data_IF_827538762138
#
_entry.id   IF_827538762138
#
_cell.length_a   1.000
_cell.length_b   1.000
_cell.length_c   1.000
_cell.angle_alpha   90.00
_cell.angle_beta   90.00
_cell.angle_gamma   90.00
#
_symmetry.space_group_name_H-M   'P 1'
#
loop_
_entity.id
_entity.type
_entity.pdbx_description
1 polymer ?
#
# COMPACT_ATOMS: atom_id res chain seq x y z
N UNK A 1 -19.26 -10.06 -9.24
CA UNK A 1 -18.42 -8.34 -8.74
C UNK A 1 -18.21 -8.68 -7.32
N UNK A 2 -16.91 -8.98 -6.83
CA UNK A 2 -16.49 -9.22 -5.14
C UNK A 2 -16.24 -7.44 -4.79
N UNK A 3 -17.47 -7.30 -3.98
CA UNK A 3 -17.23 -6.01 -2.85
C UNK A 3 -16.55 -6.62 -2.30
N UNK A 4 -14.98 -6.59 -2.45
CA UNK A 4 -14.66 -7.06 -0.95
C UNK A 4 -14.30 -5.93 0.16
N UNK A 5 -14.57 -5.36 1.26
CA UNK A 5 -14.19 -4.75 2.02
C UNK A 5 -13.84 -5.04 2.96
N UNK A 6 -12.45 -5.19 3.27
CA UNK A 6 -11.65 -5.31 4.72
C UNK A 6 -12.41 -4.23 5.72
N UNK A 7 -12.61 -5.13 6.82
CA UNK A 7 -12.83 -4.05 7.97
C UNK A 7 -11.77 -3.95 9.01
N UNK A 8 -11.92 -3.52 10.40
CA UNK A 8 -11.03 -3.39 11.80
C UNK A 8 -11.41 -4.96 12.28
N UNK A 9 -10.35 -6.24 12.41
CA UNK A 9 -10.64 -7.37 13.49
C UNK A 9 -10.65 -8.21 12.15
N UNK A 10 -10.69 -8.20 10.70
CA UNK A 10 -10.54 -8.93 9.48
C UNK A 10 -9.48 -9.38 9.48
N UNK A 11 -8.66 -10.26 9.17
CA UNK A 11 -7.95 -11.22 8.90
C UNK A 11 -7.27 -10.94 7.25
N UNK A 12 -6.26 -10.19 7.07
CA UNK A 12 -5.66 -9.89 5.81
C UNK A 12 -5.39 -11.11 5.03
N UNK A 13 -5.93 -10.85 3.50
CA UNK A 13 -5.55 -11.64 3.16
C UNK A 13 -3.77 -11.70 2.61
N UNK A 14 -3.51 -13.46 2.68
CA UNK A 14 -2.51 -13.58 2.08
C UNK A 14 -2.06 -13.26 0.88
N UNK A 15 -0.56 -12.91 0.51
CA UNK A 15 0.11 -12.28 -0.54
C UNK A 15 1.63 -12.85 -0.82
N UNK A 16 1.73 -13.59 -2.30
CA UNK A 16 3.33 -13.47 -2.14
C UNK A 16 3.64 -12.37 -3.37
N UNK A 17 4.49 -11.23 -3.15
CA UNK A 17 4.80 -10.83 -4.65
C UNK A 17 6.36 -10.43 -4.59
N UNK A 18 7.02 -10.05 -5.99
CA UNK A 18 8.35 -9.77 -6.11
C UNK A 18 8.29 -7.97 -5.75
N UNK A 19 9.62 -8.04 -4.91
CA UNK A 19 9.89 -6.42 -4.47
C UNK A 19 10.83 -5.78 -5.58
N UNK A 20 11.14 -4.58 -6.04
CA UNK A 20 12.17 -4.21 -6.84
C UNK A 20 13.07 -4.85 -7.13
N UNK A 21 13.66 -5.77 -6.27
CA UNK A 21 14.92 -6.02 -6.51
C UNK A 21 14.23 -7.61 -6.75
N UNK A 22 13.48 -8.10 -7.12
CA UNK A 22 12.45 -9.22 -7.48
C UNK A 22 12.59 -10.68 -6.32
N UNK A 23 12.95 -10.05 -5.78
CA UNK A 23 13.01 -10.91 -4.11
C UNK A 23 11.49 -11.03 -4.08
N UNK A 24 10.94 -12.39 -3.60
CA UNK A 24 9.89 -12.43 -2.59
C UNK A 24 9.45 -11.92 -1.52
N UNK A 25 8.22 -11.25 -1.09
CA UNK A 25 7.48 -10.37 -0.03
C UNK A 25 6.34 -11.14 0.53
N UNK A 26 6.07 -11.58 1.40
CA UNK A 26 5.14 -12.41 1.71
C UNK A 26 4.07 -11.84 3.45
N UNK A 27 2.90 -11.92 3.34
CA UNK A 27 2.05 -11.20 4.42
C UNK A 27 3.42 -11.87 5.63
N UNK A 28 3.38 -13.30 5.49
CA UNK A 28 3.87 -13.94 7.26
C UNK A 28 5.55 -13.21 6.88
N UNK A 29 5.84 -13.14 5.81
CA UNK A 29 7.31 -12.01 5.85
C UNK A 29 7.28 -10.82 7.20
N UNK A 30 5.96 -10.61 6.66
CA UNK A 30 6.01 -9.31 7.78
C UNK A 30 5.37 -9.40 8.93
N UNK A 31 5.05 -10.62 9.66
CA UNK A 31 4.61 -10.92 10.58
C UNK A 31 5.45 -11.06 11.87
N UNK A 32 4.98 -10.32 13.14
CA UNK A 32 5.80 -10.48 14.05
C UNK A 32 6.09 -9.08 14.61
N UNK A 33 5.66 -8.09 13.47
CA UNK A 33 5.52 -6.68 13.56
C UNK A 33 4.04 -5.97 12.66
N UNK A 34 3.91 -4.72 13.40
CA UNK A 34 2.80 -3.84 12.59
C UNK A 34 3.27 -3.74 11.46
N UNK A 35 2.29 -3.21 10.90
CA UNK A 35 2.71 -3.05 9.38
C UNK A 35 1.31 -2.14 8.65
N UNK A 36 2.21 -1.56 7.77
CA UNK A 36 1.37 -0.56 6.56
C UNK A 36 1.30 -1.00 5.36
N UNK A 37 0.68 -1.59 4.67
CA UNK A 37 0.56 -1.79 3.16
C UNK A 37 -0.50 -0.85 2.87
N UNK A 38 0.36 -0.22 1.63
CA UNK A 38 -0.73 0.91 1.02
C UNK A 38 -0.83 0.62 -0.46
N UNK A 39 -1.55 0.14 -1.21
CA UNK A 39 -2.06 0.37 -3.05
C UNK A 39 -2.02 1.57 -2.98
N UNK A 40 -1.27 1.65 -4.56
CA UNK A 40 -1.26 2.63 -5.59
C UNK A 40 -1.44 2.87 -6.58
N UNK A 41 -1.99 3.13 -7.94
CA UNK A 41 -2.08 3.03 -8.86
C UNK A 41 -1.01 2.73 -10.03
N UNK A 42 -0.10 3.88 -9.73
CA UNK A 42 1.25 3.47 -10.91
C UNK A 42 2.25 4.28 -10.34
N UNK A 43 3.42 3.83 -10.08
CA UNK A 43 4.59 4.39 -9.98
C UNK A 43 4.96 5.44 -11.29
N UNK A 44 5.90 6.27 -10.35
CA UNK A 44 6.04 7.81 -10.93
C UNK A 44 5.15 8.84 -11.47
N UNK A 45 3.67 8.71 -11.35
CA UNK A 45 3.10 9.57 -11.45
C UNK A 45 2.74 11.07 -10.14
N UNK A 46 2.63 11.89 -10.46
CA UNK A 46 2.79 12.65 -9.43
C UNK A 46 1.67 12.50 -8.13
N UNK A 47 1.20 12.26 -7.85
CA UNK A 47 0.10 11.47 -6.87
C UNK A 47 1.02 10.75 -5.92
N UNK A 48 0.84 9.60 -6.88
CA UNK A 48 2.49 8.38 -5.95
C UNK A 48 3.21 8.58 -5.57
N UNK A 49 3.93 9.58 -6.33
CA UNK A 49 5.00 9.95 -6.05
C UNK A 49 5.43 10.70 -4.62
N UNK A 50 4.28 11.57 -4.42
CA UNK A 50 3.61 12.57 -3.30
C UNK A 50 3.82 11.79 -2.05
N UNK A 51 2.68 10.76 -2.78
CA UNK A 51 2.74 9.65 -1.31
C UNK A 51 3.70 8.77 -1.26
N UNK A 52 4.33 8.64 -1.85
CA UNK A 52 5.48 7.60 -1.81
C UNK A 52 6.81 8.33 -0.86
N UNK A 53 6.90 9.62 -1.45
CA UNK A 53 7.93 10.09 -0.51
C UNK A 53 7.48 11.45 0.90
N UNK A 54 6.03 10.83 0.90
CA UNK A 54 5.78 11.73 2.49
C UNK A 54 5.86 10.25 3.03
N UNK A 55 5.56 9.03 2.88
CA UNK A 55 6.13 7.73 3.38
C UNK A 55 7.40 7.62 4.00
N UNK A 56 8.60 7.85 3.20
CA UNK A 56 9.59 8.31 2.92
C UNK A 56 10.15 9.49 4.24
N UNK A 57 9.82 10.62 4.14
CA UNK A 57 9.86 11.06 4.97
C UNK A 57 9.59 10.73 6.69
N UNK A 58 8.64 10.23 6.31
CA UNK A 58 7.74 9.46 8.22
C UNK A 58 8.16 8.50 8.34
N UNK A 59 9.33 7.61 7.47
CA UNK A 59 9.65 6.40 7.53
C UNK A 59 10.47 5.89 9.07
N UNK A 60 10.88 6.66 9.41
CA UNK A 60 11.88 6.77 11.12
C UNK A 60 10.89 6.47 11.59
N UNK A 61 9.42 8.02 11.84
CA UNK A 61 8.74 8.05 12.68
C UNK A 61 7.60 6.49 13.09
N UNK A 62 7.51 5.81 11.92
CA UNK A 62 6.84 4.31 11.91
C UNK A 62 7.10 3.06 12.01
N UNK A 63 8.85 3.64 11.51
CA UNK A 63 10.07 2.14 11.87
C UNK A 63 10.04 2.00 13.45
N UNK A 64 10.21 3.18 14.16
CA UNK A 64 10.09 3.57 15.64
C UNK A 64 8.63 3.15 16.52
N UNK A 65 7.94 3.43 16.01
CA UNK A 65 6.35 3.13 16.62
C UNK A 65 6.40 1.25 16.32
N UNK A 66 7.57 0.67 15.19
CA UNK A 66 7.35 -0.70 15.41
C UNK A 66 6.38 -1.07 13.56
N UNK A 67 6.16 -0.28 13.21
CA UNK A 67 5.72 -0.41 11.85
C UNK A 67 7.16 -0.80 10.71
N UNK A 68 6.32 -1.61 9.71
CA UNK A 68 6.90 -1.49 8.49
C UNK A 68 6.60 -0.74 7.53
N UNK A 69 6.64 -0.58 6.43
CA UNK A 69 5.89 0.24 5.63
C UNK A 69 6.36 -1.12 3.94
N UNK A 70 5.09 -0.95 3.09
CA UNK A 70 5.16 -1.81 1.72
C UNK A 70 4.12 -0.92 0.90
N UNK A 71 4.33 -0.79 -0.13
CA UNK A 71 3.68 -0.08 -0.74
C UNK A 71 3.27 -1.10 -2.30
N UNK A 72 2.18 -1.69 -2.28
CA UNK A 72 1.57 -2.29 -3.85
C UNK A 72 1.55 -1.60 -4.88
N UNK A 73 1.94 -1.88 -6.08
CA UNK A 73 1.00 -1.29 -7.52
C UNK A 73 1.24 -2.56 -8.73
N UNK A 74 0.27 -2.05 -9.72
CA UNK A 74 0.58 -3.63 -11.03
C UNK A 74 1.73 -2.96 -11.76
N UNK A 75 2.60 -2.31 -11.41
CA UNK A 75 4.00 -2.00 -11.74
C UNK A 75 4.34 -3.34 -12.20
N UNK A 76 5.45 -3.19 -12.79
CA UNK A 76 6.65 -4.31 -12.93
C UNK A 76 7.90 -4.01 -12.29
N UNK A 77 8.59 -5.29 -11.68
CA UNK A 77 9.85 -5.04 -10.67
C UNK A 77 10.77 -4.14 -10.75
N UNK A 78 10.79 -3.97 -12.76
CA UNK A 78 11.85 -3.17 -12.99
C UNK A 78 11.67 -2.19 -12.68
N UNK A 79 10.47 -1.15 -13.04
CA UNK A 79 9.56 0.10 -12.81
C UNK A 79 9.68 0.36 -11.45
N UNK A 80 9.69 -0.67 -10.62
CA UNK A 80 9.63 0.04 -9.19
C UNK A 80 11.08 0.54 -8.42
N UNK A 81 11.84 -0.45 -9.62
CA UNK A 81 13.18 -0.37 -9.21
C UNK A 81 13.74 1.38 -9.24
N UNK A 82 13.12 1.67 -10.77
CA UNK A 82 13.71 2.78 -11.26
C UNK A 82 13.19 3.77 -10.29
N UNK A 83 11.76 3.73 -9.63
CA UNK A 83 11.14 4.14 -9.10
C UNK A 83 11.86 4.68 -7.42
N UNK A 84 12.02 3.66 -7.04
CA UNK A 84 13.07 3.52 -5.44
C UNK A 84 14.30 4.31 -5.88
N UNK A 85 15.08 4.19 -6.84
CA UNK A 85 15.96 4.59 -6.92
C UNK A 85 16.27 6.62 -7.32
N UNK A 86 14.69 6.66 -8.36
CA UNK A 86 14.66 8.10 -8.45
C UNK A 86 14.06 8.79 -7.38
N UNK A 87 13.38 8.22 -6.62
CA UNK A 87 12.69 9.12 -5.14
C UNK A 87 13.69 8.54 -3.91
N UNK A 88 15.05 7.48 -4.02
CA UNK A 88 15.62 7.53 -3.00
C UNK A 88 14.92 7.03 -1.70
N UNK A 89 14.11 5.50 -2.09
CA UNK A 89 13.07 5.42 -0.93
C UNK A 89 13.83 3.98 -0.48
N UNK A 90 13.65 3.59 1.17
CA UNK A 90 14.18 2.89 1.77
C UNK A 90 13.14 2.09 2.35
N UNK A 91 11.61 1.90 1.56
CA UNK A 91 10.86 0.67 2.00
C UNK A 91 10.38 0.13 0.76
N UNK A 92 10.14 -1.02 0.91
CA UNK A 92 9.53 -1.98 -0.36
C UNK A 92 8.46 -1.56 -1.53
N UNK A 93 8.42 -2.03 -2.49
CA UNK A 93 7.50 -1.76 -3.22
C UNK A 93 7.48 -2.87 -4.18
N UNK A 94 6.22 -3.57 -3.86
CA UNK A 94 5.86 -4.81 -4.46
C UNK A 94 4.67 -4.75 -5.79
N UNK A 95 5.28 -5.81 -6.36
CA UNK A 95 4.82 -5.57 -7.93
C UNK A 95 3.11 -6.74 -7.80
N UNK A 96 2.55 -6.24 -8.17
CA UNK A 96 0.87 -6.92 -8.18
C UNK A 96 0.30 -7.34 -9.76
N UNK A 97 0.94 -7.67 -10.86
CA UNK A 97 1.07 -6.89 -11.61
C UNK A 97 -0.81 -7.75 -12.55
N UNK A 98 -0.60 -8.92 -12.13
CA UNK A 98 -2.41 -9.64 -12.26
C UNK A 98 -3.29 -9.06 -11.32
N UNK A 99 -3.06 -8.11 -10.27
CA UNK A 99 -4.21 -7.46 -9.26
C UNK A 99 -4.34 -8.57 -8.64
N UNK A 100 -4.21 -9.73 -8.19
CA UNK A 100 -4.90 -10.67 -7.10
C UNK A 100 -4.91 -9.83 -5.93
N UNK A 101 -3.68 -9.57 -5.33
CA UNK A 101 -3.81 -8.77 -4.22
C UNK A 101 -4.53 -7.60 -4.20
N UNK A 102 -4.75 -7.06 -5.07
CA UNK A 102 -5.40 -5.24 -5.28
C UNK A 102 -6.76 -5.96 -5.22
N UNK A 103 -7.60 -7.16 -5.72
CA UNK A 103 -8.76 -7.62 -5.51
C UNK A 103 -8.42 -8.44 -3.87
N UNK A 104 -8.35 -8.99 -3.92
CA UNK A 104 -8.09 -9.27 -2.55
C UNK A 104 -8.51 -8.84 -1.30
N UNK A 105 -7.54 -7.14 -1.20
CA UNK A 105 -7.84 -6.27 -0.37
C UNK A 105 -9.06 -5.43 -0.72
N UNK A 106 -9.27 -5.47 -2.02
CA UNK A 106 -10.31 -4.63 -2.21
C UNK A 106 -10.18 -3.38 -2.79
N UNK A 107 -9.27 -3.28 -3.10
CA UNK A 107 -7.91 -1.95 -3.54
C UNK A 107 -8.27 -1.49 -5.29
N UNK A 108 -9.19 -2.69 -5.78
CA UNK A 108 -9.47 -2.38 -6.90
C UNK A 108 -10.96 -2.38 -7.38
N UNK A 109 -11.55 -1.85 -7.95
CA UNK A 109 -12.91 -1.32 -8.51
C UNK A 109 -13.58 -0.68 -8.97
N UNK A 110 -15.15 -0.21 -9.02
CA UNK A 110 -15.28 1.21 -9.64
C UNK A 110 -15.09 1.80 -9.72
N UNK A 111 -14.41 3.22 -10.40
CA UNK A 111 -14.53 4.52 -9.95
C UNK A 111 -14.65 5.46 -11.15
N UNK A 112 -15.26 6.67 -10.65
CA UNK A 112 -15.92 7.77 -11.10
C UNK A 112 -15.08 8.90 -11.37
N UNK A 113 -14.66 9.33 -12.58
CA UNK A 113 -14.16 10.52 -12.51
C UNK A 113 -14.72 11.34 -14.01
N UNK A 114 -14.80 12.82 -13.72
CA UNK A 114 -15.48 13.27 -14.55
C UNK A 114 -17.06 12.81 -15.24
N UNK A 115 -17.58 12.32 -14.61
CA UNK A 115 -18.88 11.82 -15.12
C UNK A 115 -18.71 10.18 -15.39
N UNK A 116 -17.63 9.55 -15.45
CA UNK A 116 -17.28 8.58 -16.43
C UNK A 116 -16.88 7.41 -15.22
N UNK A 117 -17.53 6.09 -15.40
CA UNK A 117 -17.29 5.14 -14.52
C UNK A 117 -16.32 4.11 -15.42
N UNK A 118 -15.37 3.71 -14.41
CA UNK A 118 -14.34 2.57 -14.94
C UNK A 118 -13.32 1.60 -13.68
N UNK A 119 -13.46 0.82 -13.97
CA UNK A 119 -12.25 -0.19 -12.73
C UNK A 119 -11.06 0.19 -12.99
N UNK A 120 -10.48 0.60 -11.46
CA UNK A 120 -9.06 0.43 -11.44
C UNK A 120 -8.96 0.76 -10.26
N UNK A 121 -7.46 0.94 -10.31
CA UNK A 121 -6.89 0.44 -8.26
C UNK A 121 -7.50 1.73 -7.50
N UNK A 122 -7.91 1.86 -5.97
CA UNK A 122 -8.42 2.18 -5.39
C UNK A 122 -7.61 2.54 -4.44
N UNK A 123 -6.47 3.66 -4.20
CA UNK A 123 -5.40 4.40 -3.61
C UNK A 123 -6.24 3.56 -2.25
N UNK A 124 -5.54 2.74 -1.75
CA UNK A 124 -5.81 1.99 0.05
C UNK A 124 -4.89 2.18 0.94
N UNK A 125 -4.65 2.60 2.38
CA UNK A 125 -4.01 1.76 2.93
C UNK A 125 -4.61 0.60 3.99
N UNK A 126 -4.03 0.00 4.48
CA UNK A 126 -4.37 -1.09 5.56
C UNK A 126 -3.32 -0.94 6.74
N UNK A 127 -3.87 -1.25 8.05
CA UNK A 127 -3.01 -1.08 8.93
C UNK A 127 -2.82 -2.29 9.58
N UNK A 128 -2.06 -3.15 9.67
CA UNK A 128 -2.00 -4.22 10.20
C UNK A 128 -0.91 -4.99 11.32
N UNK A 129 -1.66 -5.65 12.41
CA UNK A 129 -1.11 -6.09 13.90
C UNK A 129 -0.07 -6.81 13.44
N UNK A 130 0.42 -7.67 14.94
CA UNK A 130 1.62 -8.56 14.40
C UNK A 130 1.19 -9.87 13.87
N UNK A 131 0.23 -9.68 14.28
CA UNK A 131 -0.78 -11.07 13.76
C UNK A 131 -1.06 -11.26 12.71
N UNK A 132 -1.42 -9.93 11.75
CA UNK A 132 -1.86 -9.98 10.34
C UNK A 132 -3.24 -9.62 10.30
N UNK A 133 -3.68 -9.37 11.51
CA UNK A 133 -5.15 -8.34 11.65
C UNK A 133 -4.99 -7.14 11.29
N UNK A 134 -6.37 -7.22 10.40
CA UNK A 134 -6.58 -5.31 10.03
C UNK A 134 -6.95 -4.48 11.34
N UNK A 135 -6.01 -3.74 11.47
CA UNK A 135 -6.66 -2.57 12.57
C UNK A 135 -6.94 -1.38 12.15
N UNK A 136 -7.15 -1.29 10.75
CA UNK A 136 -7.66 -0.26 9.91
C UNK A 136 -7.44 -0.33 8.77
N UNK A 137 -8.82 0.52 8.17
CA UNK A 137 -8.65 0.27 6.81
C UNK A 137 -9.22 1.36 5.98
N UNK A 138 -8.52 1.92 5.19
CA UNK A 138 -8.70 3.18 4.55
C UNK A 138 -8.82 3.29 3.10
N UNK A 139 -10.28 3.43 2.86
CA UNK A 139 -10.45 3.00 0.96
C UNK A 139 -10.11 4.10 0.45
N UNK A 140 -9.80 4.71 -0.68
CA UNK A 140 -10.47 5.69 -1.53
C UNK A 140 -9.82 6.83 -1.20
N UNK A 141 -8.55 6.54 -0.71
CA UNK A 141 -7.75 8.11 -0.13
C UNK A 141 -7.24 8.86 -0.85
N UNK A 142 -6.98 10.08 -0.70
CA UNK A 142 -6.29 11.25 -1.36
C UNK A 142 -4.56 11.11 -0.84
N UNK A 143 -3.65 11.08 -2.05
CA UNK A 143 -2.48 11.10 -2.10
C UNK A 143 -2.00 12.42 -1.30
N UNK A 144 -2.29 13.50 -1.57
CA UNK A 144 -2.18 14.91 -0.37
C UNK A 144 -2.72 14.82 0.77
N UNK A 145 -1.42 14.72 2.04
CA UNK A 145 -1.94 14.65 2.97
C UNK A 145 -2.35 13.52 3.88
N UNK A 146 -2.21 12.12 2.72
CA UNK A 146 -2.74 10.98 3.24
C UNK A 146 -1.78 10.12 5.09
N UNK A 147 -0.51 10.97 4.65
CA UNK A 147 0.45 9.97 5.20
C UNK A 147 0.35 11.13 6.66
N UNK A 148 -0.03 12.19 6.74
CA UNK A 148 -0.03 13.14 8.31
C UNK A 148 -0.99 12.73 8.70
N UNK A 149 -2.42 12.64 8.02
CA UNK A 149 -3.72 11.69 8.33
C UNK A 149 -3.40 10.28 9.01
N UNK A 150 -2.81 9.64 8.10
CA UNK A 150 -2.25 8.11 8.65
C UNK A 150 -1.63 8.19 10.27
N UNK A 151 -0.51 9.20 10.45
CA UNK A 151 0.20 9.46 11.40
C UNK A 151 -0.40 9.81 12.52
N UNK A 152 -1.86 10.66 11.96
CA UNK A 152 -2.22 11.31 13.52
C UNK A 152 -3.64 9.87 13.88
N UNK A 153 -4.26 9.29 13.45
CA UNK A 153 -5.20 8.19 13.43
C UNK A 153 -4.14 7.15 14.31
N UNK A 154 -2.81 6.96 14.07
CA UNK A 154 -1.95 6.17 14.77
C UNK A 154 -1.26 6.68 15.90
N UNK A 155 -1.69 8.08 16.03
CA UNK A 155 -0.79 8.41 17.44
C UNK A 155 0.54 8.79 17.25
N UNK A 156 0.52 9.04 16.54
CA UNK A 156 2.10 9.10 16.12
C UNK A 156 2.31 10.55 16.10
#
# INVERSE_FOLDING_TARGET
>A
MSDVRLESGAKAPAFSLPNQNEKAITLASLAGKKAIVYFYPAAATPGCTKEACDFEESLNVFTAAGYSVVGISPDLPKKLAKFVKDQDLHFDLLSDEDLTAHKAYGAYGLKKLYGREYQGVLRSTFVLDEKGAVTLALYNVKATGHVTMLKKLLGL
#
